data_IF_399931560207
#
_entry.id   IF_399931560207
#
_cell.length_a   1.000
_cell.length_b   1.000
_cell.length_c   1.000
_cell.angle_alpha   90.00
_cell.angle_beta   90.00
_cell.angle_gamma   90.00
#
_symmetry.space_group_name_H-M   'P 1'
#
loop_
_entity.id
_entity.type
_entity.pdbx_description
1 polymer ?
#
# COMPACT_ATOMS: atom_id res chain seq x y z
N UNK A 1 1.27 18.73 8.93
CA UNK A 1 1.96 18.23 8.68
C UNK A 1 2.63 17.71 7.47
N UNK A 2 3.95 17.47 7.17
CA UNK A 2 4.99 17.88 5.70
C UNK A 2 3.65 16.68 4.99
N UNK A 3 3.55 16.84 3.47
CA UNK A 3 2.91 15.97 2.26
C UNK A 3 4.15 15.29 2.30
N UNK A 4 3.93 14.14 2.25
CA UNK A 4 5.04 12.93 1.83
C UNK A 4 4.73 12.65 0.00
N UNK A 5 5.85 12.82 -0.70
CA UNK A 5 5.87 12.85 -2.01
C UNK A 5 5.33 11.18 -2.12
N UNK A 6 4.53 10.95 -2.72
CA UNK A 6 3.95 9.99 -2.66
C UNK A 6 4.73 8.62 -4.38
N UNK A 7 4.69 7.84 -4.07
CA UNK A 7 5.25 6.84 -5.17
C UNK A 7 3.65 6.82 -6.56
N UNK A 8 4.21 6.11 -7.71
CA UNK A 8 3.60 6.37 -8.75
C UNK A 8 3.25 5.22 -9.25
N UNK A 9 1.78 5.36 -10.01
CA UNK A 9 1.67 4.02 -10.72
C UNK A 9 1.10 4.38 -11.64
N UNK A 10 1.53 3.90 -13.00
CA UNK A 10 1.33 3.94 -14.37
C UNK A 10 0.02 2.54 -14.61
N UNK A 11 -0.54 2.86 -15.25
CA UNK A 11 -1.88 2.22 -15.41
C UNK A 11 -2.65 2.83 -16.39
N UNK A 12 -2.98 2.07 -17.45
CA UNK A 12 -3.58 2.13 -18.75
C UNK A 12 -3.14 3.51 -19.60
N UNK A 13 -1.63 3.71 -19.79
CA UNK A 13 -0.90 5.37 -19.84
C UNK A 13 -1.66 6.43 -18.84
N UNK A 14 -2.03 6.41 -18.06
CA UNK A 14 -1.92 7.33 -17.30
C UNK A 14 -1.62 6.96 -15.87
N UNK A 15 -0.91 8.32 -15.60
CA UNK A 15 -0.01 8.34 -14.08
C UNK A 15 -1.40 8.26 -12.75
N UNK A 16 -0.89 7.59 -11.89
CA UNK A 16 -1.72 7.57 -10.47
C UNK A 16 -0.66 7.99 -9.42
N UNK A 17 -0.83 8.73 -8.46
CA UNK A 17 0.08 8.94 -6.65
C UNK A 17 -0.16 8.15 -6.66
N UNK A 18 0.61 7.02 -5.80
CA UNK A 18 -0.13 6.12 -4.45
C UNK A 18 -0.41 6.50 -3.35
N UNK A 19 -1.47 5.91 -2.08
CA UNK A 19 -1.77 6.61 -1.11
C UNK A 19 -0.86 5.77 -0.29
N UNK A 20 -0.31 4.80 -0.15
CA UNK A 20 0.70 3.27 0.43
C UNK A 20 1.53 3.06 -0.30
N UNK A 21 2.62 2.58 0.70
CA UNK A 21 3.74 2.23 0.32
C UNK A 21 4.13 1.13 -0.19
N UNK A 22 3.96 0.06 -1.25
CA UNK A 22 3.54 -0.87 -1.47
C UNK A 22 5.22 -1.59 -1.17
N UNK A 23 6.13 -1.63 -1.26
CA UNK A 23 7.43 -1.65 -0.58
C UNK A 23 7.47 -1.84 0.90
N UNK A 24 6.73 -1.41 1.70
CA UNK A 24 6.59 -1.29 3.23
C UNK A 24 6.75 -2.66 3.62
N UNK A 25 5.53 -3.21 2.58
CA UNK A 25 5.20 -4.61 3.10
C UNK A 25 6.59 -5.56 3.10
N UNK A 26 7.04 -5.62 2.21
CA UNK A 26 8.17 -6.14 1.14
C UNK A 26 9.67 -6.75 2.23
N UNK A 27 9.92 -4.90 2.91
CA UNK A 27 10.73 -4.48 3.71
C UNK A 27 10.20 -5.06 5.16
N UNK A 28 9.15 -5.04 5.61
CA UNK A 28 8.65 -5.90 6.83
C UNK A 28 9.39 -7.17 6.73
N UNK A 29 8.66 -7.68 5.61
CA UNK A 29 9.23 -9.41 5.65
C UNK A 29 10.48 -9.55 5.43
N UNK A 30 11.48 -8.99 4.69
CA UNK A 30 13.15 -8.94 4.59
C UNK A 30 13.63 -7.51 4.95
N UNK A 31 13.77 -7.27 6.49
CA UNK A 31 14.44 -6.24 6.77
C UNK A 31 15.27 -6.07 6.52
N UNK A 32 16.89 -7.29 5.91
CA UNK A 32 17.49 -7.03 5.19
C UNK A 32 18.19 -6.38 3.98
N UNK A 33 16.87 -6.37 3.12
CA UNK A 33 16.95 -6.37 1.85
C UNK A 33 16.45 -4.64 1.81
N UNK A 34 16.18 -3.87 3.39
CA UNK A 34 15.96 -2.24 3.28
C UNK A 34 16.98 -1.94 2.87
N UNK A 35 17.49 -0.68 2.21
CA UNK A 35 18.57 0.48 2.27
C UNK A 35 18.61 0.62 3.18
N UNK A 36 20.17 1.19 3.93
CA UNK A 36 20.75 1.88 4.49
C UNK A 36 20.31 3.19 4.17
N UNK A 37 19.44 4.48 4.72
CA UNK A 37 19.25 5.80 4.79
C UNK A 37 20.04 6.55 5.05
N UNK A 38 21.14 7.17 4.55
CA UNK A 38 21.66 7.90 5.13
C UNK A 38 21.90 9.25 5.80
N UNK A 39 20.37 9.77 4.66
CA UNK A 39 19.51 11.10 4.87
C UNK A 39 18.04 10.92 5.37
N UNK A 40 17.66 11.92 6.01
CA UNK A 40 16.21 12.45 6.32
C UNK A 40 15.91 12.95 6.13
N UNK A 41 14.96 13.28 5.61
CA UNK A 41 13.97 14.29 5.17
C UNK A 41 12.32 14.15 5.41
N UNK A 42 12.00 15.41 6.16
CA UNK A 42 10.63 15.08 6.30
C UNK A 42 9.45 14.92 5.52
N UNK A 43 9.58 15.39 4.35
CA UNK A 43 8.54 15.46 2.82
C UNK A 43 8.76 13.47 2.11
N UNK A 44 9.90 13.11 3.34
CA UNK A 44 10.45 11.51 2.20
C UNK A 44 11.03 10.74 3.49
N UNK A 45 10.42 10.62 4.56
CA UNK A 45 10.87 9.82 5.91
C UNK A 45 10.95 8.50 5.57
N UNK A 46 10.41 7.68 4.86
CA UNK A 46 10.81 6.19 4.15
C UNK A 46 12.05 6.29 3.21
N UNK A 47 13.00 7.36 2.63
CA UNK A 47 13.82 7.62 1.99
C UNK A 47 13.97 7.24 0.83
N UNK A 48 12.77 6.74 -0.04
CA UNK A 48 12.67 6.51 -1.23
C UNK A 48 11.50 6.44 -2.24
N UNK A 49 11.69 6.65 -3.27
CA UNK A 49 10.49 7.08 -4.28
C UNK A 49 10.38 5.65 -5.09
N UNK A 50 9.59 5.25 -5.25
CA UNK A 50 9.58 4.01 -6.73
C UNK A 50 7.84 4.22 -7.19
N UNK A 51 8.76 3.45 -8.46
CA UNK A 51 7.93 3.62 -9.50
C UNK A 51 6.54 2.41 -10.25
N UNK A 52 5.75 2.38 -10.08
CA UNK A 52 5.28 0.35 -10.69
C UNK A 52 4.71 1.04 -11.98
N UNK A 53 4.20 0.27 -12.69
CA UNK A 53 3.76 -0.30 -13.87
C UNK A 53 2.98 -1.31 -13.79
N UNK A 54 1.13 -1.34 -14.22
CA UNK A 54 0.67 -2.15 -14.57
C UNK A 54 0.68 -2.51 -15.94
N UNK A 55 1.60 -3.25 -16.70
CA UNK A 55 1.33 -3.50 -17.87
C UNK A 55 1.01 -5.44 -18.15
N UNK A 56 0.43 -5.66 -19.48
CA UNK A 56 0.42 -7.09 -19.55
C UNK A 56 0.01 -8.15 -18.46
N UNK A 57 -1.18 -7.62 -17.91
CA UNK A 57 -1.72 -8.06 -16.86
C UNK A 57 -0.26 -8.29 -15.77
N UNK A 58 0.45 -7.96 -15.31
CA UNK A 58 1.37 -7.76 -14.33
C UNK A 58 1.98 -6.24 -13.80
N UNK A 59 1.99 -6.62 -12.91
CA UNK A 59 2.60 -5.21 -11.88
C UNK A 59 3.83 -5.36 -12.37
N UNK A 60 4.89 -4.07 -12.42
CA UNK A 60 5.96 -4.55 -12.76
C UNK A 60 6.36 -2.87 -11.67
N UNK A 61 7.55 -3.41 -10.74
CA UNK A 61 8.32 -2.20 -10.37
C UNK A 61 9.57 -1.56 -11.61
N UNK A 62 9.30 -0.18 -11.96
CA UNK A 62 10.16 0.39 -13.28
C UNK A 62 10.96 1.07 -12.21
N UNK A 63 10.84 1.77 -11.05
CA UNK A 63 12.03 2.34 -10.42
C UNK A 63 12.32 2.33 -9.03
N UNK A 64 13.18 2.38 -8.16
CA UNK A 64 13.31 2.85 -6.83
C UNK A 64 14.30 3.34 -7.24
N UNK A 65 14.79 4.58 -6.49
CA UNK A 65 15.46 5.57 -6.04
C UNK A 65 15.55 5.65 -4.98
N UNK A 66 16.55 5.82 -4.46
CA UNK A 66 17.05 6.52 -2.37
C UNK A 66 17.49 7.56 -2.28
N UNK A 67 17.06 8.14 -1.60
CA UNK A 67 17.47 9.48 -1.32
C UNK A 67 19.06 9.08 -0.81
N UNK A 68 20.10 9.83 -1.25
CA UNK A 68 21.67 10.02 -1.39
C UNK A 68 22.29 10.64 -0.33
N UNK A 69 21.88 12.42 -0.27
CA UNK A 69 22.88 13.11 0.11
C UNK A 69 21.64 13.98 0.63
N UNK A 70 22.35 15.59 1.38
CA UNK A 70 21.31 16.35 1.63
C UNK A 70 20.96 17.30 0.53
N UNK A 71 21.95 16.98 -0.35
CA UNK A 71 21.25 18.03 -1.68
C UNK A 71 20.19 17.57 -2.53
N UNK A 72 19.46 16.16 -1.92
CA UNK A 72 18.43 15.51 -2.92
C UNK A 72 18.59 14.79 -4.01
N UNK A 73 19.88 14.40 -3.79
CA UNK A 73 20.39 13.91 -5.14
C UNK A 73 19.96 11.84 -4.88
N UNK A 74 19.24 11.48 -5.99
CA UNK A 74 18.49 10.25 -5.95
C UNK A 74 19.45 9.59 -6.23
N UNK A 75 19.66 8.10 -5.77
CA UNK A 75 20.87 6.80 -6.20
C UNK A 75 19.71 5.59 -6.36
N UNK A 76 19.50 5.58 -8.05
CA UNK A 76 18.92 4.22 -8.41
C UNK A 76 19.34 2.88 -7.86
N UNK A 77 18.07 2.03 -6.92
CA UNK A 77 19.44 1.01 -6.61
C UNK A 77 17.54 0.04 -6.91
N UNK A 78 16.90 -0.07 -8.33
CA UNK A 78 15.99 -0.86 -8.85
C UNK A 78 16.65 -2.20 -9.09
N UNK A 79 17.59 -2.27 -9.53
CA UNK A 79 18.30 -3.46 -10.11
C UNK A 79 18.80 -4.30 -9.17
N UNK A 80 19.39 -3.67 -7.99
CA UNK A 80 19.97 -3.98 -7.18
C UNK A 80 19.27 -4.94 -5.91
N UNK A 81 18.16 -4.39 -5.13
CA UNK A 81 17.03 -4.78 -4.84
C UNK A 81 15.88 -5.68 -5.46
N UNK A 82 15.48 -5.60 -6.87
CA UNK A 82 14.47 -6.22 -7.41
C UNK A 82 15.19 -6.45 -8.79
N UNK A 83 15.34 -7.61 -8.58
CA UNK A 83 16.36 -8.02 -9.97
C UNK A 83 15.86 -8.69 -10.95
N UNK A 84 14.37 -9.04 -10.30
CA UNK A 84 13.26 -9.29 -11.15
C UNK A 84 12.61 -7.80 -11.05
N UNK A 85 12.08 -7.71 -12.43
CA UNK A 85 11.05 -6.41 -12.65
C UNK A 85 9.55 -6.30 -12.33
N UNK A 86 8.87 -7.74 -12.53
CA UNK A 86 8.24 -8.53 -11.83
C UNK A 86 7.71 -8.03 -10.35
N UNK A 87 7.08 -7.47 -9.62
CA UNK A 87 6.80 -7.26 -8.45
C UNK A 87 5.87 -8.36 -7.68
N UNK A 88 6.33 -9.42 -8.22
CA UNK A 88 5.41 -10.54 -8.04
C UNK A 88 5.51 -10.69 -6.08
N UNK A 89 6.05 -10.25 -5.55
CA UNK A 89 5.39 -9.86 -3.58
C UNK A 89 4.17 -9.52 -3.74
N UNK A 90 3.93 -8.52 -4.02
CA UNK A 90 2.29 -7.54 -3.84
C UNK A 90 1.11 -8.63 -4.46
N UNK A 91 0.56 -8.84 -3.32
CA UNK A 91 -1.00 -9.20 -3.62
C UNK A 91 -1.84 -8.39 -2.58
N UNK A 92 -2.99 -7.63 -3.28
CA UNK A 92 -3.79 -6.70 -2.43
C UNK A 92 -4.50 -5.70 -3.15
N UNK A 93 -5.20 -4.84 -2.92
CA UNK A 93 -5.72 -3.87 -3.79
C UNK A 93 -5.07 -2.34 -3.96
N UNK A 94 -4.79 -1.72 -5.03
CA UNK A 94 -3.76 -0.87 -5.09
C UNK A 94 -4.92 0.43 -5.84
N UNK A 95 -5.58 1.31 -5.07
CA UNK A 95 -6.54 2.24 -5.02
C UNK A 95 -5.84 3.37 -6.29
N UNK A 96 -6.69 3.96 -7.40
CA UNK A 96 -6.30 4.93 -8.57
C UNK A 96 -7.35 5.79 -9.13
N UNK A 97 -8.66 5.86 -7.73
CA UNK A 97 -9.08 6.87 -8.29
C UNK A 97 -8.56 8.55 -7.88
N UNK A 98 -8.74 9.42 -8.55
CA UNK A 98 -8.28 11.21 -8.80
C UNK A 98 -9.38 11.35 -7.55
N UNK A 99 -10.31 10.78 -6.71
CA UNK A 99 -11.10 11.59 -5.93
C UNK A 99 -10.33 11.31 -4.33
N UNK A 100 -9.51 12.50 -4.25
CA UNK A 100 -9.41 12.17 -2.84
C UNK A 100 -9.72 13.45 -2.24
N UNK A 101 -10.94 13.27 -0.92
CA UNK A 101 -11.19 14.16 -0.15
C UNK A 101 -9.69 14.19 0.74
N UNK A 102 -10.04 15.44 1.33
CA UNK A 102 -9.01 15.96 2.83
C UNK A 102 -8.06 14.47 3.10
N UNK A 103 -7.87 14.37 3.36
CA UNK A 103 -6.72 12.99 4.34
C UNK A 103 -7.21 11.60 3.39
N UNK A 104 -7.36 11.67 2.21
CA UNK A 104 -8.58 10.68 1.48
C UNK A 104 -9.27 9.97 1.63
N UNK A 105 -10.16 10.63 2.67
CA UNK A 105 -11.05 10.43 3.10
C UNK A 105 -12.34 9.83 2.10
N UNK A 106 -13.18 8.52 2.42
CA UNK A 106 -14.42 8.42 1.34
C UNK A 106 -15.56 8.63 1.65
N UNK A 107 -15.75 9.65 0.82
CA UNK A 107 -17.11 10.89 0.76
C UNK A 107 -18.60 10.22 0.39
N UNK A 108 -19.48 10.34 0.72
CA UNK A 108 -20.51 9.51 -0.22
C UNK A 108 -21.00 9.87 -1.60
N UNK A 109 -20.51 10.94 -2.27
CA UNK A 109 -20.35 10.82 -3.71
C UNK A 109 -19.39 10.52 -4.46
N UNK A 110 -18.31 9.98 -4.21
CA UNK A 110 -17.39 9.46 -4.73
C UNK A 110 -17.31 8.17 -5.18
N UNK A 111 -16.54 7.96 -6.47
CA UNK A 111 -16.35 7.19 -6.97
C UNK A 111 -14.80 6.55 -7.07
N UNK A 112 -15.07 5.05 -6.38
CA UNK A 112 -13.53 4.60 -5.92
C UNK A 112 -13.16 3.68 -6.79
N UNK A 113 -11.99 3.62 -7.10
CA UNK A 113 -11.56 2.71 -8.19
C UNK A 113 -9.88 2.01 -7.92
N UNK A 114 -10.10 0.57 -7.75
CA UNK A 114 -8.52 -0.36 -7.33
C UNK A 114 -8.13 -1.37 -8.25
N UNK A 115 -7.34 -1.27 -8.04
CA UNK A 115 -7.01 -2.69 -9.29
C UNK A 115 -6.24 -3.82 -8.17
N UNK A 116 -7.07 -5.17 -8.31
CA UNK A 116 -6.44 -6.37 -7.67
C UNK A 116 -5.61 -6.78 -8.05
N UNK A 117 -4.42 -6.93 -7.39
CA UNK A 117 -3.32 -7.67 -7.67
C UNK A 117 -3.24 -8.91 -7.11
N UNK A 118 -2.92 -10.11 -7.67
CA UNK A 118 -2.25 -11.42 -6.97
C UNK A 118 -1.09 -11.53 -7.55
N UNK A 119 -0.15 -11.92 -6.48
CA UNK A 119 1.42 -12.04 -6.73
C UNK A 119 2.00 -11.55 -8.25
N UNK A 120 1.48 -9.92 -7.71
CA UNK A 120 2.09 -8.93 -9.12
C UNK A 120 1.34 -9.21 -10.22
N UNK A 121 0.18 -10.16 -10.35
CA UNK A 121 -0.83 -10.38 -11.58
C UNK A 121 -1.77 -9.33 -11.62
N UNK A 122 -2.43 -8.62 -12.29
CA UNK A 122 -3.20 -7.96 -12.75
C UNK A 122 -4.74 -8.64 -12.80
N UNK A 123 -5.70 -8.77 -12.08
CA UNK A 123 -6.45 -9.74 -11.64
C UNK A 123 -7.91 -9.09 -12.50
N UNK A 124 -8.34 -7.51 -12.12
CA UNK A 124 -9.09 -6.90 -12.44
C UNK A 124 -9.36 -4.96 -12.33
N UNK A 125 -10.21 -4.92 -12.16
CA UNK A 125 -10.37 -2.88 -11.83
C UNK A 125 -11.52 -4.02 -11.29
N UNK A 126 -11.96 -2.64 -9.87
CA UNK A 126 -12.83 -3.08 -9.45
C UNK A 126 -13.21 -1.20 -9.44
N UNK A 127 -14.46 -1.34 -9.47
CA UNK A 127 -15.16 0.01 -9.00
C UNK A 127 -16.52 0.13 -8.05
N UNK A 128 -16.12 1.59 -7.24
CA UNK A 128 -17.49 1.38 -5.84
C UNK A 128 -18.04 2.67 -6.29
N UNK A 129 -19.63 3.03 -5.60
CA UNK A 129 -19.39 4.47 -5.27
C UNK A 129 -19.78 3.94 -3.55
N UNK A 130 -19.85 4.87 -2.96
CA UNK A 130 -19.55 4.99 -1.33
C UNK A 130 -20.09 3.77 -1.09
N UNK A 131 -21.64 3.62 -1.34
CA UNK A 131 -22.61 2.49 -0.51
C UNK A 131 -21.76 0.74 -0.91
N UNK A 132 -21.56 0.91 -2.37
CA UNK A 132 -20.92 -0.59 -2.73
C UNK A 132 -19.04 -0.76 -1.71
N UNK A 133 -18.59 0.15 -1.70
CA UNK A 133 -17.06 0.01 -1.15
C UNK A 133 -17.03 0.01 0.30
N UNK A 134 -18.24 0.63 1.41
CA UNK A 134 -18.46 -0.02 2.28
C UNK A 134 -19.14 -1.26 2.55
N UNK A 135 -20.34 -1.77 1.81
CA UNK A 135 -20.34 -3.12 1.84
C UNK A 135 -19.32 -4.24 1.53
N UNK A 136 -18.45 -3.68 0.68
CA UNK A 136 -16.80 -4.47 0.39
C UNK A 136 -16.15 -4.87 1.46
N UNK A 137 -15.95 -3.45 1.88
CA UNK A 137 -14.97 -3.14 2.95
C UNK A 137 -15.83 -4.05 4.38
N UNK A 138 -17.00 -4.53 4.37
CA UNK A 138 -17.60 -5.01 5.53
C UNK A 138 -17.76 -6.80 5.21
N UNK A 139 -17.99 -6.50 4.40
CA UNK A 139 -17.59 -8.55 3.61
C UNK A 139 -16.46 -9.01 3.76
N UNK A 140 -15.50 -8.14 3.39
CA UNK A 140 -14.02 -8.48 3.76
C UNK A 140 -13.42 -9.13 5.15
N UNK A 141 -14.28 -7.34 5.80
CA UNK A 141 -13.47 -7.40 7.43
C UNK A 141 -14.29 -9.31 8.26
N UNK A 142 -15.38 -9.19 7.38
CA UNK A 142 -16.42 -10.64 7.60
C UNK A 142 -15.26 -11.53 7.72
N UNK A 143 -14.65 -11.86 6.35
CA UNK A 143 -13.90 -13.29 6.31
C UNK A 143 -12.47 -12.77 6.91
N UNK A 144 -12.19 -11.45 7.26
CA UNK A 144 -10.70 -11.21 7.90
C UNK A 144 -10.74 -11.43 9.42
N UNK A 145 -11.99 -11.46 9.79
CA UNK A 145 -12.10 -11.92 11.29
C UNK A 145 -11.87 -13.22 11.60
N UNK A 146 -12.44 -14.02 10.73
CA UNK A 146 -12.34 -15.81 10.86
C UNK A 146 -11.13 -15.94 10.11
N UNK A 147 -10.31 -15.56 9.41
CA UNK A 147 -8.95 -15.80 8.96
C UNK A 147 -7.69 -15.78 10.15
N UNK A 148 -6.82 -16.18 9.68
CA UNK A 148 -5.62 -16.63 10.90
C UNK A 148 -4.93 -15.31 10.60
N UNK A 149 -4.88 -14.10 9.29
CA UNK A 149 -4.27 -12.95 9.31
C UNK A 149 -4.74 -11.85 10.67
N UNK A 150 -6.05 -11.93 11.05
CA UNK A 150 -6.28 -11.16 11.98
C UNK A 150 -5.24 -11.37 13.37
N UNK A 151 -4.83 -12.43 13.25
CA UNK A 151 -3.74 -12.68 14.66
C UNK A 151 -2.30 -11.78 14.12
N UNK A 152 -2.07 -11.55 13.05
CA UNK A 152 -0.67 -11.35 12.45
C UNK A 152 -0.75 -9.82 12.76
N UNK A 153 -1.93 -9.11 12.30
CA UNK A 153 -2.48 -7.61 12.23
C UNK A 153 -2.35 -7.24 13.65
N UNK A 154 -3.03 -8.15 14.45
CA UNK A 154 -3.47 -7.62 16.12
C UNK A 154 -2.03 -7.84 16.49
N UNK A 155 -1.08 -8.78 16.00
CA UNK A 155 0.04 -8.99 16.63
C UNK A 155 1.03 -7.61 16.54
N UNK A 156 1.06 -7.19 15.03
CA UNK A 156 1.88 -6.24 14.64
C UNK A 156 1.48 -5.12 15.44
N UNK A 157 -0.24 -4.55 16.04
CA UNK A 157 -0.31 -3.39 16.58
C UNK A 157 0.33 -3.70 17.99
N UNK A 158 -0.24 -4.93 19.02
CA UNK A 158 0.80 -4.59 20.06
C UNK A 158 2.09 -4.25 19.88
N UNK A 159 3.30 -5.28 19.36
CA UNK A 159 4.36 -4.98 19.60
C UNK A 159 4.05 -3.29 19.01
N UNK A 160 4.04 -2.81 17.99
CA UNK A 160 4.46 -1.26 18.26
C UNK A 160 3.54 -0.15 19.20
N UNK A 161 2.73 -0.90 20.14
CA UNK A 161 1.94 -0.23 21.43
C UNK A 161 2.11 -1.14 22.33
N UNK A 162 2.90 -1.07 23.03
CA UNK A 162 3.26 -2.46 24.19
C UNK A 162 2.84 -1.47 25.34
N UNK A 163 2.90 -0.14 25.15
CA UNK A 163 1.97 0.91 26.08
C UNK A 163 0.74 1.63 25.72
N UNK A 164 0.33 1.02 24.84
CA UNK A 164 -1.17 1.79 23.88
C UNK A 164 -2.45 1.19 23.87
N UNK A 165 -2.83 0.98 22.53
CA UNK A 165 -3.84 0.13 22.29
C UNK A 165 -3.97 -0.94 21.94
N UNK A 166 -4.81 -1.74 23.56
CA UNK A 166 -4.50 -2.81 23.71
C UNK A 166 -5.76 -3.51 23.20
N UNK A 167 -7.25 -2.82 23.57
CA UNK A 167 -8.34 -3.12 22.67
C UNK A 167 -8.47 -4.09 21.29
N UNK A 168 -8.93 -5.38 21.50
CA UNK A 168 -9.43 -6.02 20.32
C UNK A 168 -10.30 -4.91 19.66
N UNK A 169 -11.15 -4.18 20.37
CA UNK A 169 -12.86 -3.48 19.30
C UNK A 169 -11.71 -2.50 19.18
N UNK A 170 -10.80 -1.77 19.19
CA UNK A 170 -10.37 -0.69 19.03
C UNK A 170 -9.01 -1.18 17.67
N UNK A 171 -8.52 -2.23 17.85
CA UNK A 171 -8.02 -2.91 16.84
C UNK A 171 -8.84 -3.36 15.46
N UNK A 172 -10.21 -3.66 15.75
CA UNK A 172 -11.00 -4.01 15.00
C UNK A 172 -11.33 -3.07 13.87
N UNK A 173 -12.09 -2.05 14.85
CA UNK A 173 -12.25 -0.30 13.85
C UNK A 173 -11.14 0.14 13.27
N UNK A 174 -9.82 -0.18 13.58
CA UNK A 174 -8.67 0.59 12.69
C UNK A 174 -8.71 -0.19 11.54
N UNK A 175 -9.09 -1.84 11.42
CA UNK A 175 -8.74 -2.45 10.48
C UNK A 175 -9.74 -2.07 9.91
N UNK A 176 -11.46 -2.13 10.44
CA UNK A 176 -12.22 -1.83 8.92
C UNK A 176 -12.10 -0.86 8.75
N UNK A 177 -11.69 0.15 8.98
CA UNK A 177 -11.45 1.31 8.50
C UNK A 177 -10.63 1.57 7.09
N UNK A 178 -9.77 0.68 7.55
CA UNK A 178 -8.38 0.42 6.76
C UNK A 178 -8.37 -0.53 5.61
N UNK A 179 -9.45 -1.45 5.86
CA UNK A 179 -9.61 -2.85 5.15
C UNK A 179 -8.97 -2.79 3.56
N UNK A 180 -9.04 -1.86 3.08
CA UNK A 180 -8.88 -1.84 2.03
C UNK A 180 -7.11 -1.86 1.60
N UNK A 181 -6.64 -1.39 2.31
CA UNK A 181 -4.84 -1.17 2.77
C UNK A 181 -4.60 -3.25 3.07
N UNK A 182 -5.25 -3.72 4.21
CA UNK A 182 -5.12 -5.07 4.56
C UNK A 182 -5.15 -5.78 4.20
N UNK A 183 -6.38 -5.38 2.58
CA UNK A 183 -6.52 -6.94 1.86
C UNK A 183 -5.36 -7.05 1.14
N UNK A 184 -5.12 -8.56 1.43
CA UNK A 184 -3.99 -9.10 0.69
C UNK A 184 -4.92 -9.99 -0.27
N UNK A 185 -5.67 -10.80 0.15
CA UNK A 185 -6.66 -11.72 -0.99
C UNK A 185 -8.40 -11.38 -0.38
N UNK A 186 -8.64 -10.89 -1.78
CA UNK A 186 -9.87 -11.12 -1.86
C UNK A 186 -10.81 -11.85 -1.98
N UNK A 187 -11.56 -11.78 -0.74
CA UNK A 187 -13.04 -13.16 -0.58
C UNK A 187 -14.07 -13.32 -1.26
N UNK A 188 -14.62 -12.05 -1.74
CA UNK A 188 -15.81 -11.34 -2.54
C UNK A 188 -15.53 -10.96 -3.72
#
# INVERSE_FOLDING_TARGET
MTQQIQDKLIYENQEFYLNRELIEEYFREFPEKRPEFTVSCTALWRGYIAEFEVKNNELYINKFDVLADIDFNLKALRDEIFPENKFEWYSGLIRIDDFRGEFDRELEDGIFEYLEIIKGNFKQKRTFNYLELQEFKKAQFEYFLISEEIEIICDFWRRNNENGIIKKEVINKIVFENMMEYTREVYV
#
